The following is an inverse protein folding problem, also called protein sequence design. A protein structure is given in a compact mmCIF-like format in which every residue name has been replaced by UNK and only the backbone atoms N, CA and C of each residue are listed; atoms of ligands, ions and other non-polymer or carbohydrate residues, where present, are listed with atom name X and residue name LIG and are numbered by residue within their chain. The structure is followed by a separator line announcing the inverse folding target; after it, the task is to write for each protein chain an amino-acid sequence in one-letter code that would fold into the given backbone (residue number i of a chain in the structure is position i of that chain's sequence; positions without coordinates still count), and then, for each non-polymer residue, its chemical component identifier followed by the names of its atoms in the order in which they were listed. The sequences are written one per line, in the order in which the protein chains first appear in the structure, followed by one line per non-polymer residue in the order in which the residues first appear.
data_IF_410737485987
#
_entry.id   IF_410737485987
#
_cell.length_a   1.000
_cell.length_b   1.000
_cell.length_c   1.000
_cell.angle_alpha   90.00
_cell.angle_beta   90.00
_cell.angle_gamma   90.00
#
_symmetry.space_group_name_H-M   'P 1'
#
loop_
_entity.id
_entity.type
_entity.pdbx_description
1 polymer ?
#
# COMPACT_ATOMS: atom_id res chain seq x y z
N UNK A 1 -1.77 4.11 -3.39
CA UNK A 1 -0.27 3.57 -2.83
C UNK A 1 0.66 4.47 -2.10
N UNK A 2 1.81 3.87 -1.51
CA UNK A 2 2.57 4.59 -0.85
C UNK A 2 3.93 5.44 -1.22
N UNK A 3 4.40 6.00 -0.79
CA UNK A 3 5.35 7.46 -1.14
C UNK A 3 6.50 6.69 -1.97
N UNK A 4 6.63 5.51 -1.93
CA UNK A 4 7.37 4.87 -3.05
C UNK A 4 7.38 4.53 -4.20
N UNK A 5 6.12 5.13 -4.61
CA UNK A 5 5.70 5.01 -6.18
C UNK A 5 5.29 6.34 -6.93
N UNK A 6 5.53 7.68 -5.56
CA UNK A 6 5.70 8.72 -5.98
C UNK A 6 6.64 9.43 -7.31
N UNK A 7 5.83 8.99 -9.01
CA UNK A 7 6.83 9.17 -9.87
C UNK A 7 6.02 10.06 -11.06
N UNK A 8 6.60 10.27 -11.87
CA UNK A 8 5.87 11.59 -12.40
C UNK A 8 5.58 10.52 -13.48
N UNK A 9 6.56 9.43 -14.56
CA UNK A 9 6.78 9.13 -15.46
C UNK A 9 5.77 7.72 -15.11
N UNK A 10 5.43 7.58 -13.74
CA UNK A 10 3.91 6.22 -13.08
C UNK A 10 2.77 6.97 -13.75
N UNK A 11 2.81 8.15 -13.09
CA UNK A 11 1.22 9.11 -13.02
C UNK A 11 1.11 9.21 -14.39
N UNK A 12 2.03 9.82 -14.87
CA UNK A 12 1.60 9.95 -16.95
C UNK A 12 1.35 9.35 -17.37
N UNK A 13 1.60 7.91 -17.15
CA UNK A 13 0.83 6.28 -17.81
C UNK A 13 -0.15 5.51 -17.41
N UNK A 14 -0.16 6.23 -16.05
CA UNK A 14 -2.02 5.98 -15.74
C UNK A 14 -2.67 7.21 -16.03
N UNK A 15 -2.40 8.40 -16.15
CA UNK A 15 -3.14 9.52 -16.24
C UNK A 15 -3.54 9.35 -18.52
N UNK A 16 -2.56 8.79 -19.04
CA UNK A 16 -2.44 8.76 -20.27
C UNK A 16 -3.70 7.62 -21.12
N UNK A 17 -3.60 6.24 -19.85
CA UNK A 17 -4.27 4.96 -19.89
C UNK A 17 -5.62 5.12 -19.69
N UNK A 18 -5.83 6.07 -18.88
CA UNK A 18 -7.88 6.12 -18.34
C UNK A 18 -8.43 5.18 -17.99
N UNK A 19 -7.98 4.59 -18.07
CA UNK A 19 -8.37 2.84 -17.38
C UNK A 19 -8.30 2.52 -15.70
N UNK A 20 -7.91 3.42 -15.29
CA UNK A 20 -7.49 3.34 -13.73
C UNK A 20 -7.43 4.72 -12.93
N UNK A 21 -7.63 5.04 -11.90
CA UNK A 21 -7.47 5.88 -10.96
C UNK A 21 -6.11 5.61 -10.46
N UNK A 22 -5.51 6.96 -9.50
CA UNK A 22 -4.67 6.65 -8.77
C UNK A 22 -5.09 7.62 -7.36
N UNK A 23 -4.18 7.09 -6.68
CA UNK A 23 -4.21 7.80 -4.99
C UNK A 23 -2.84 7.50 -4.60
N UNK A 24 -1.93 8.29 -4.62
CA UNK A 24 -0.48 8.45 -4.22
C UNK A 24 -0.31 9.51 -3.02
N UNK A 25 0.71 8.87 -1.98
CA UNK A 25 1.21 9.36 -1.01
C UNK A 25 2.21 10.14 -1.63
N UNK A 26 2.56 11.45 -1.25
CA UNK A 26 3.38 12.48 -1.66
C UNK A 26 4.23 12.71 -0.55
N UNK A 27 5.80 12.97 -0.65
CA UNK A 27 6.76 13.04 -0.08
C UNK A 27 6.69 14.51 -0.17
N UNK A 28 6.88 15.08 2.14
CA UNK A 28 6.68 16.56 2.11
C UNK A 28 8.03 17.01 2.36
N UNK A 29 8.61 16.70 1.94
CA UNK A 29 10.71 16.86 1.94
C UNK A 29 11.06 17.62 1.01
N UNK A 30 12.17 18.03 1.02
CA UNK A 30 13.02 18.79 -0.25
C UNK A 30 12.98 17.52 -1.52
N UNK A 31 12.57 16.13 -1.17
CA UNK A 31 12.66 15.06 -2.54
C UNK A 31 11.16 15.01 -2.90
N UNK A 32 10.20 15.79 -2.62
CA UNK A 32 8.98 15.72 -3.25
C UNK A 32 9.04 16.55 -3.91
N UNK A 33 7.74 16.60 -5.39
CA UNK A 33 7.67 16.68 -6.38
C UNK A 33 7.64 18.54 -6.29
N UNK A 34 8.28 19.08 -7.08
CA UNK A 34 8.76 21.00 -6.96
C UNK A 34 7.54 21.60 -7.29
N UNK A 35 6.35 21.01 -7.07
CA UNK A 35 4.90 21.66 -7.43
C UNK A 35 4.02 21.31 -6.11
N UNK A 36 4.34 20.49 -5.92
CA UNK A 36 3.64 19.87 -4.33
C UNK A 36 4.99 20.67 -2.93
N UNK A 37 5.60 21.25 -3.01
CA UNK A 37 6.49 21.65 -1.69
C UNK A 37 6.22 22.91 -2.07
N UNK A 38 5.78 23.49 -3.10
CA UNK A 38 5.47 25.30 -3.22
C UNK A 38 4.24 25.35 -2.27
N UNK A 39 3.13 24.12 -2.05
CA UNK A 39 1.91 24.30 -1.70
C UNK A 39 1.78 24.68 -0.20
N UNK A 40 1.07 25.31 0.47
CA UNK A 40 1.05 25.82 1.90
C UNK A 40 0.77 25.07 2.55
N UNK A 41 1.36 24.33 3.75
CA UNK A 41 1.33 23.69 4.76
C UNK A 41 0.22 23.98 5.63
N UNK A 42 -1.11 23.76 4.94
CA UNK A 42 -2.42 23.92 5.85
C UNK A 42 -3.56 23.12 4.55
N UNK A 43 -4.48 22.20 5.76
CA UNK A 43 -5.55 21.43 4.62
C UNK A 43 -6.05 22.30 3.29
N UNK A 44 -5.73 21.64 2.43
CA UNK A 44 -6.40 22.24 0.34
C UNK A 44 -6.64 20.72 0.20
N UNK A 45 -7.44 20.96 -1.00
CA UNK A 45 -8.24 20.77 -2.44
C UNK A 45 -8.06 21.63 -3.32
N UNK A 46 -6.58 21.25 -4.78
CA UNK A 46 -6.52 21.27 -5.82
C UNK A 46 -5.89 20.91 -6.59
N UNK A 47 -6.60 21.68 -7.80
CA UNK A 47 -6.01 21.01 -8.95
C UNK A 47 -4.20 21.25 -9.26
N UNK A 48 -3.32 20.92 -9.39
CA UNK A 48 -1.82 21.06 -9.95
C UNK A 48 -1.57 20.94 -11.47
N UNK A 49 -1.44 22.18 -12.22
CA UNK A 49 -0.51 21.75 -13.61
C UNK A 49 0.47 22.45 -14.09
N UNK A 50 1.66 21.45 -14.41
CA UNK A 50 3.10 22.02 -14.74
C UNK A 50 3.14 21.16 -15.99
N UNK A 51 4.49 21.44 -17.00
CA UNK A 51 5.02 20.66 -17.82
C UNK A 51 6.40 20.40 -17.46
N UNK A 52 6.43 19.00 -17.87
CA UNK A 52 7.37 18.89 -18.16
C UNK A 52 8.52 18.14 -19.40
N UNK A 53 9.71 18.49 -19.10
CA UNK A 53 10.78 18.50 -19.81
C UNK A 53 11.86 17.70 -19.60
N UNK A 54 12.85 17.15 -20.51
CA UNK A 54 14.14 16.35 -20.61
C UNK A 54 15.01 17.51 -20.85
N UNK A 55 14.76 18.31 -21.74
CA UNK A 55 16.28 19.42 -22.40
C UNK A 55 15.59 20.54 -21.15
N UNK A 56 16.85 21.61 -21.47
CA UNK A 56 17.17 22.81 -20.54
C UNK A 56 17.77 24.06 -21.43
N UNK A 57 16.27 24.07 -22.50
CA UNK A 57 16.47 25.41 -23.69
C UNK A 57 16.44 26.58 -22.84
N UNK A 58 16.50 27.89 -23.24
CA UNK A 58 16.58 28.78 -22.58
C UNK A 58 14.51 29.07 -22.94
N UNK A 59 14.12 28.40 -23.45
CA UNK A 59 12.29 28.45 -23.99
C UNK A 59 12.17 27.40 -22.67
N UNK A 60 12.56 26.50 -22.70
CA UNK A 60 12.04 25.57 -21.25
C UNK A 60 12.07 26.43 -20.23
N UNK A 61 13.27 27.19 -19.96
CA UNK A 61 13.46 28.00 -18.63
C UNK A 61 12.54 29.18 -18.99
N UNK A 62 12.66 30.31 -19.75
CA UNK A 62 11.60 31.09 -19.67
C UNK A 62 10.03 30.73 -19.22
N UNK A 63 9.50 29.69 -20.10
CA UNK A 63 8.40 28.20 -19.50
C UNK A 63 7.88 28.41 -18.33
N UNK A 64 9.24 28.16 -17.30
CA UNK A 64 9.35 27.67 -16.25
C UNK A 64 8.65 25.97 -16.14
N UNK A 65 9.18 25.38 -16.95
CA UNK A 65 9.28 23.59 -17.27
C UNK A 65 9.90 23.29 -16.39
N UNK A 66 9.33 21.89 -15.70
CA UNK A 66 9.99 21.00 -14.98
C UNK A 66 11.03 20.08 -15.47
N UNK A 67 11.92 20.57 -15.54
CA UNK A 67 13.29 19.52 -15.99
C UNK A 67 13.66 18.32 -15.12
N UNK A 68 12.95 16.93 -15.93
CA UNK A 68 13.28 15.90 -15.29
C UNK A 68 14.91 15.21 -15.64
N UNK A 69 15.87 15.43 -15.11
CA UNK A 69 17.20 14.64 -15.27
C UNK A 69 16.94 13.09 -15.74
N UNK A 70 16.90 12.59 -17.08
CA UNK A 70 16.84 11.44 -17.85
C UNK A 70 18.28 11.17 -18.24
N UNK A 71 18.54 9.48 -17.44
CA UNK A 71 20.03 8.99 -17.62
C UNK A 71 20.08 9.15 -19.11
N UNK A 72 20.76 9.51 -19.83
CA UNK A 72 21.42 9.42 -21.49
C UNK A 72 21.90 7.63 -20.79
N UNK A 73 21.91 7.04 -22.13
CA UNK A 73 22.47 5.30 -22.19
C UNK A 73 23.93 5.26 -21.51
N UNK A 74 23.67 4.93 -20.10
CA UNK A 74 24.36 4.42 -19.11
C UNK A 74 25.75 3.96 -19.71
N UNK A 75 26.82 4.64 -19.58
CA UNK A 75 27.86 3.28 -19.59
C UNK A 75 27.84 2.58 -18.43
N UNK A 76 28.16 1.30 -18.54
CA UNK A 76 28.21 0.41 -17.89
C UNK A 76 28.99 0.65 -16.74
N UNK A 77 28.04 0.80 -15.00
CA UNK A 77 28.16 0.52 -13.90
C UNK A 77 27.94 1.91 -13.31
N UNK A 78 27.15 2.61 -13.84
CA UNK A 78 26.40 3.82 -13.29
C UNK A 78 25.51 3.18 -12.46
N UNK A 79 25.38 3.55 -10.71
CA UNK A 79 24.46 2.73 -10.11
C UNK A 79 23.38 4.04 -9.76
N UNK A 80 23.50 5.12 -10.42
CA UNK A 80 22.33 6.19 -9.78
C UNK A 80 21.51 5.87 -10.50
N UNK A 81 20.17 5.97 -9.78
CA UNK A 81 18.78 5.72 -10.08
C UNK A 81 18.22 7.21 -10.93
N UNK A 82 18.33 7.20 -11.44
CA UNK A 82 17.99 8.82 -12.67
C UNK A 82 16.29 8.13 -12.59
N UNK A 83 15.56 8.97 -13.16
CA UNK A 83 14.24 8.87 -13.41
C UNK A 83 13.83 8.37 -15.01
N UNK A 84 13.29 7.34 -15.14
CA UNK A 84 12.67 6.86 -16.50
C UNK A 84 11.68 7.67 -16.90
N UNK A 85 11.83 8.21 -18.22
CA UNK A 85 10.38 9.13 -19.07
C UNK A 85 10.60 8.40 -20.48
N UNK A 86 9.25 8.33 -20.73
CA UNK A 86 8.67 7.49 -21.31
C UNK A 86 7.76 7.83 -22.31
N UNK A 87 7.58 9.13 -22.24
CA UNK A 87 6.86 10.09 -22.81
C UNK A 87 7.67 11.21 -23.86
N UNK A 88 6.86 11.74 -24.59
CA UNK A 88 7.59 12.99 -25.28
C UNK A 88 8.15 14.09 -24.56
N UNK A 89 9.01 15.54 -24.79
CA UNK A 89 8.71 16.51 -24.47
C UNK A 89 8.63 17.81 -25.19
N UNK A 90 8.25 19.08 -24.51
CA UNK A 90 7.60 18.98 -23.69
C UNK A 90 6.76 17.97 -22.90
N UNK A 91 5.61 17.65 -22.20
CA UNK A 91 4.60 17.07 -21.70
C UNK A 91 4.03 17.64 -20.68
N UNK A 92 2.38 18.00 -20.47
CA UNK A 92 1.77 18.90 -19.82
C UNK A 92 1.47 17.85 -18.54
N UNK A 93 1.24 18.19 -17.51
CA UNK A 93 0.42 17.02 -16.22
C UNK A 93 -0.53 18.40 -15.95
N UNK A 94 -1.50 17.70 -15.04
CA UNK A 94 -2.29 17.40 -14.16
C UNK A 94 -2.84 16.99 -13.24
N UNK A 95 -3.12 16.38 -12.23
CA UNK A 95 -4.02 16.20 -11.35
C UNK A 95 -4.31 17.04 -9.89
N UNK A 96 -4.85 16.40 -9.36
CA UNK A 96 -4.98 16.94 -7.75
C UNK A 96 -4.65 16.56 -6.80
N UNK A 97 -3.85 17.38 -5.97
CA UNK A 97 -3.47 17.39 -4.88
C UNK A 97 -4.45 17.70 -3.71
N UNK A 98 -4.68 16.70 -2.87
CA UNK A 98 -5.29 16.99 -1.26
C UNK A 98 -4.57 16.60 -0.70
N UNK A 99 -4.83 17.91 0.55
CA UNK A 99 -3.66 17.62 2.21
C UNK A 99 -4.42 17.40 3.54
N UNK A 100 -4.47 16.81 3.52
CA UNK A 100 -5.55 16.88 5.19
C UNK A 100 -4.93 16.36 6.19
N UNK A 101 -5.53 17.20 7.48
CA UNK A 101 -4.98 16.79 8.97
C UNK A 101 -5.22 15.40 9.22
N UNK A 102 -3.95 14.79 10.02
CA UNK A 102 -4.01 13.48 10.85
C UNK A 102 -4.49 13.46 12.56
N UNK A 103 -5.02 12.83 12.63
CA UNK A 103 -5.64 12.71 14.28
C UNK A 103 -4.21 13.45 15.02
N UNK A 104 -2.72 13.13 14.59
CA UNK A 104 -1.68 13.47 15.57
C UNK A 104 -1.00 14.64 15.06
N UNK A 105 -1.93 15.61 14.45
CA UNK A 105 -2.04 17.08 13.85
C UNK A 105 -0.95 17.18 12.89
N UNK A 106 -0.47 15.78 12.26
CA UNK A 106 0.66 15.79 10.98
C UNK A 106 -0.57 16.30 9.83
N UNK A 107 0.31 16.82 9.03
CA UNK A 107 -0.29 16.66 7.37
C UNK A 107 0.15 15.51 6.61
N UNK A 108 -0.70 15.09 6.07
CA UNK A 108 -0.71 14.44 5.09
C UNK A 108 -1.10 14.46 3.24
N UNK A 109 -0.12 14.39 2.46
CA UNK A 109 -0.53 14.79 0.97
C UNK A 109 -0.49 13.41 0.39
N UNK A 110 -1.43 13.53 -0.76
CA UNK A 110 -1.65 12.48 -1.50
C UNK A 110 -2.25 13.25 -3.09
N UNK A 111 -1.55 12.72 -4.11
CA UNK A 111 -1.63 12.95 -5.17
C UNK A 111 -3.04 11.92 -5.79
N UNK A 112 -3.99 12.67 -6.85
CA UNK A 112 -4.80 11.74 -7.28
C UNK A 112 -5.44 11.98 -8.51
N UNK A 113 -6.06 11.09 -9.19
CA UNK A 113 -6.94 11.60 -11.05
C UNK A 113 -8.23 11.41 -10.49
N UNK A 114 -9.00 11.19 -9.01
CA UNK A 114 -9.96 11.18 -8.55
C UNK A 114 -10.61 12.58 -8.78
N UNK A 115 -11.87 12.72 -9.26
CA UNK A 115 -12.30 13.61 -9.66
C UNK A 115 -12.98 14.32 -8.38
N UNK A 116 -13.35 15.96 -8.56
CA UNK A 116 -13.84 16.42 -7.49
C UNK A 116 -14.99 15.96 -6.71
N UNK A 117 -16.33 14.84 -7.37
CA UNK A 117 -16.66 14.71 -6.93
C UNK A 117 -16.63 13.59 -5.74
N UNK A 118 -15.31 12.99 -5.58
CA UNK A 118 -14.56 12.32 -4.19
C UNK A 118 -14.36 14.19 -3.30
N UNK A 119 -15.19 14.03 -1.97
CA UNK A 119 -14.72 15.14 -0.63
C UNK A 119 -13.11 14.63 -0.63
N UNK A 120 -12.54 15.67 0.23
CA UNK A 120 -11.39 15.61 0.77
C UNK A 120 -11.59 14.35 1.82
N UNK A 121 -12.80 13.99 2.70
CA UNK A 121 -13.16 12.98 3.91
C UNK A 121 -13.43 11.71 2.96
N UNK A 122 -13.88 11.63 1.79
CA UNK A 122 -13.82 10.21 1.10
C UNK A 122 -12.22 9.71 0.44
N UNK A 123 -11.65 10.55 0.58
CA UNK A 123 -10.03 10.57 -0.19
C UNK A 123 -9.02 10.51 1.32
N UNK A 124 -9.46 11.00 2.10
CA UNK A 124 -8.79 10.49 3.62
C UNK A 124 -9.42 9.13 3.82
N UNK A 125 -10.44 8.39 3.50
CA UNK A 125 -10.87 7.35 4.18
C UNK A 125 -10.43 6.37 2.85
N UNK A 126 -10.35 6.61 1.56
CA UNK A 126 -10.14 5.85 0.63
C UNK A 126 -8.34 5.77 1.12
N UNK A 127 -7.70 6.71 1.28
CA UNK A 127 -6.51 6.67 1.73
C UNK A 127 -6.14 5.61 2.51
N UNK A 128 -6.80 5.64 3.82
CA UNK A 128 -6.78 5.04 5.45
C UNK A 128 -6.79 3.51 4.89
N UNK A 129 -7.64 3.17 3.69
CA UNK A 129 -8.03 1.52 3.47
C UNK A 129 -6.53 1.43 3.50
N UNK A 130 -5.35 2.06 2.82
CA UNK A 130 -3.94 1.25 2.60
C UNK A 130 -3.76 0.66 3.56
N UNK A 131 -3.48 1.13 5.14
CA UNK A 131 -3.44 0.41 5.76
C UNK A 131 -3.70 -1.10 6.13
N UNK A 132 -4.65 -1.19 5.55
CA UNK A 132 -5.35 -3.21 5.21
C UNK A 132 -4.19 -3.80 4.80
N UNK A 133 -3.46 -3.27 3.67
CA UNK A 133 -2.46 -3.87 3.51
C UNK A 133 -1.10 -4.09 3.96
N UNK A 134 -0.92 -3.01 4.60
CA UNK A 134 0.55 -3.71 6.03
C UNK A 134 0.26 -4.48 7.04
N UNK A 135 -1.02 -4.41 7.42
CA UNK A 135 -1.80 -5.43 7.89
C UNK A 135 -1.84 -7.08 7.21
N UNK A 136 -2.24 -7.08 5.74
CA UNK A 136 -2.10 -7.98 4.66
C UNK A 136 -0.74 -8.31 4.84
N UNK A 137 0.21 -8.15 4.39
CA UNK A 137 1.66 -8.47 4.53
C UNK A 137 1.95 -9.03 6.14
N UNK A 138 1.58 -8.61 7.09
CA UNK A 138 2.02 -8.64 8.33
C UNK A 138 1.76 -10.35 8.39
N UNK A 139 0.60 -10.39 8.33
CA UNK A 139 -0.53 -12.02 8.34
C UNK A 139 -0.06 -12.76 7.33
N UNK A 140 0.37 -12.27 6.39
CA UNK A 140 0.92 -13.44 5.44
C UNK A 140 2.71 -13.97 5.91
N UNK A 141 3.57 -12.60 6.20
CA UNK A 141 4.66 -13.18 6.93
C UNK A 141 4.60 -13.82 8.00
N UNK A 142 3.86 -13.48 8.95
CA UNK A 142 4.25 -14.13 10.30
C UNK A 142 2.82 -15.49 10.64
N UNK A 143 1.83 -14.78 10.30
CA UNK A 143 0.79 -16.01 10.59
C UNK A 143 0.54 -17.28 9.64
N UNK A 144 1.14 -16.82 8.39
CA UNK A 144 1.54 -17.93 7.12
C UNK A 144 2.09 -18.35 6.58
N UNK A 145 3.50 -17.60 7.50
CA UNK A 145 4.64 -18.20 7.51
C UNK A 145 5.95 -17.92 6.26
N UNK A 146 5.37 -17.16 5.32
CA UNK A 146 5.88 -16.51 3.83
C UNK A 146 7.51 -16.03 4.09
N UNK A 147 7.57 -15.68 5.75
CA UNK A 147 8.85 -15.19 6.35
C UNK A 147 9.78 -16.60 5.85
N UNK A 148 9.32 -17.89 5.79
CA UNK A 148 9.99 -19.21 6.08
C UNK A 148 9.85 -19.70 4.87
N UNK A 149 10.69 -19.63 4.02
CA UNK A 149 10.19 -21.02 2.69
C UNK A 149 10.89 -22.31 3.11
N UNK A 150 10.68 -23.00 2.32
CA UNK A 150 10.95 -24.47 2.75
C UNK A 150 11.66 -25.02 1.13
N UNK A 151 11.20 -24.69 0.48
CA UNK A 151 11.79 -24.90 -1.41
C UNK A 151 12.88 -24.30 -1.35
N UNK A 152 13.94 -25.35 -2.16
CA UNK A 152 15.29 -24.81 -2.45
C UNK A 152 15.27 -24.50 -4.21
N UNK A 153 14.19 -24.47 -4.57
CA UNK A 153 14.37 -24.37 -6.42
C UNK A 153 13.16 -22.97 -6.25
N UNK A 154 13.46 -22.21 -7.32
CA UNK A 154 12.55 -21.01 -7.38
C UNK A 154 11.24 -21.66 -7.77
N UNK A 155 11.35 -22.71 -8.67
CA UNK A 155 9.94 -23.10 -8.35
C UNK A 155 9.05 -23.63 -7.31
N UNK A 156 9.82 -24.33 -6.67
CA UNK A 156 9.02 -24.92 -4.93
C UNK A 156 8.70 -23.30 -4.19
N UNK A 157 9.80 -22.56 -4.40
CA UNK A 157 9.45 -21.41 -3.16
C UNK A 157 8.11 -20.73 -4.25
N UNK A 158 8.05 -20.54 -5.26
CA UNK A 158 6.80 -19.75 -6.31
C UNK A 158 5.75 -20.20 -5.56
N UNK A 159 5.78 -21.75 -5.68
CA UNK A 159 4.48 -22.93 -4.98
C UNK A 159 3.79 -22.51 -3.75
N UNK A 160 5.21 -22.43 -2.79
CA UNK A 160 4.66 -22.00 -1.12
C UNK A 160 4.30 -20.51 -1.49
N UNK A 161 4.64 -19.46 -2.05
CA UNK A 161 3.92 -18.40 -2.38
C UNK A 161 2.67 -17.93 -2.37
N UNK A 162 2.56 -18.93 -3.77
CA UNK A 162 1.10 -19.14 -4.03
C UNK A 162 -0.10 -19.91 -3.36
N UNK A 163 0.43 -20.95 -2.91
CA UNK A 163 -0.27 -21.62 -1.93
C UNK A 163 -0.87 -20.86 -0.43
N UNK A 164 0.37 -19.74 0.04
CA UNK A 164 0.03 -18.98 1.06
C UNK A 164 -1.28 -17.66 0.80
N UNK A 165 -0.80 -17.55 -0.31
CA UNK A 165 -1.67 -15.92 -1.10
C UNK A 165 -3.41 -16.80 -1.31
N UNK A 166 -2.99 -18.12 -1.68
CA UNK A 166 -4.73 -18.53 -1.72
C UNK A 166 -5.29 -18.79 -1.00
N UNK A 167 -4.13 -18.99 0.70
CA UNK A 167 -4.81 -19.77 1.94
C UNK A 167 -5.25 -18.43 2.38
N UNK A 168 -4.33 -17.08 2.35
CA UNK A 168 -4.53 -16.15 2.97
C UNK A 168 -6.42 -14.96 2.23
N UNK A 169 -6.32 -15.52 1.12
CA UNK A 169 -7.19 -14.77 0.33
C UNK A 169 -8.80 -15.69 0.79
N UNK A 170 -8.25 -16.87 1.15
CA UNK A 170 -9.46 -17.54 1.32
C UNK A 170 -10.09 -17.50 2.65
N UNK A 171 -9.04 -17.55 3.84
CA UNK A 171 -9.40 -17.10 4.88
C UNK A 171 -9.84 -15.66 5.12
N UNK A 172 -9.61 -14.33 4.57
CA UNK A 172 -9.82 -13.08 4.57
C UNK A 172 -11.43 -13.45 3.97
N UNK A 173 -11.96 -14.02 2.96
CA UNK A 173 -13.26 -14.34 1.93
C UNK A 173 -13.92 -14.91 3.41
N UNK A 174 -13.39 -15.37 3.95
CA UNK A 174 -14.46 -16.33 4.99
C UNK A 174 -14.46 -15.54 6.22
N UNK A 175 -13.50 -14.92 6.66
CA UNK A 175 -14.05 -13.89 7.70
C UNK A 175 -14.85 -12.81 7.54
N UNK A 176 -14.67 -12.29 6.05
CA UNK A 176 -16.11 -11.27 5.57
C UNK A 176 -17.36 -11.81 5.51
N UNK A 177 -17.26 -13.26 5.74
CA UNK A 177 -19.26 -13.88 5.88
C UNK A 177 -19.23 -13.82 7.67
N UNK A 178 -18.46 -14.19 7.78
CA UNK A 178 -18.82 -14.42 9.51
C UNK A 178 -18.87 -13.10 10.04
N UNK A 179 -20.22 -13.32 10.57
CA UNK A 179 -20.60 -12.46 11.74
C UNK A 179 -20.52 -12.42 12.92
N UNK A 180 -20.04 -11.66 13.73
CA UNK A 180 -19.76 -11.63 15.12
C UNK A 180 -20.80 -10.66 15.82
N UNK A 181 -21.35 -11.67 16.99
CA UNK A 181 -21.78 -11.30 18.09
C UNK A 181 -21.28 -10.01 18.84
N UNK A 182 -21.44 -9.22 18.65
CA UNK A 182 -20.90 -7.73 19.59
C UNK A 182 -21.59 -7.45 20.64
N UNK A 183 -20.74 -7.61 22.25
CA UNK A 183 -21.43 -7.29 23.52
C UNK A 183 -22.72 -6.36 23.72
N UNK A 184 -23.50 -6.54 24.35
CA UNK A 184 -24.47 -4.87 24.47
C UNK A 184 -24.10 -4.60 25.25
N UNK A 185 -23.28 -4.71 26.31
CA UNK A 185 -22.39 -3.83 27.62
C UNK A 185 -20.96 -4.62 27.20
N UNK A 186 -20.13 -3.32 27.37
CA UNK A 186 -18.46 -3.53 26.78
C UNK A 186 -17.43 -2.53 26.28
N UNK A 187 -16.51 -2.00 27.08
CA UNK A 187 -15.50 -1.08 26.48
C UNK A 187 -15.01 -1.44 25.54
N UNK A 188 -15.09 -2.38 24.65
CA UNK A 188 -14.51 -2.30 23.43
C UNK A 188 -15.09 -3.35 22.30
N UNK A 189 -15.17 -2.78 20.87
CA UNK A 189 -15.61 -3.99 20.15
C UNK A 189 -15.01 -4.92 19.95
N UNK A 190 -15.42 -5.91 19.40
CA UNK A 190 -14.60 -7.10 18.89
C UNK A 190 -14.47 -7.48 17.42
N UNK A 191 -13.60 -8.27 17.04
CA UNK A 191 -13.10 -8.81 15.47
C UNK A 191 -12.57 -10.22 15.66
N UNK A 192 -12.89 -10.56 14.31
CA UNK A 192 -12.18 -12.06 14.22
C UNK A 192 -10.92 -12.33 14.48
N UNK A 193 -10.45 -13.00 15.54
CA UNK A 193 -9.04 -13.70 15.35
C UNK A 193 -8.43 -13.84 14.28
N UNK A 194 -7.88 -13.20 13.40
CA UNK A 194 -7.43 -13.57 12.27
C UNK A 194 -6.62 -15.06 11.96
N UNK A 195 -5.55 -15.18 13.10
CA UNK A 195 -4.63 -16.06 13.22
C UNK A 195 -5.18 -17.61 13.13
N UNK A 196 -6.55 -17.31 14.11
CA UNK A 196 -7.75 -18.91 14.66
C UNK A 196 -8.16 -19.21 12.92
N UNK A 197 -8.43 -17.65 12.69
CA UNK A 197 -9.28 -18.29 11.16
C UNK A 197 -8.32 -18.79 10.63
N UNK A 198 -7.48 -18.21 10.01
CA UNK A 198 -6.50 -19.09 8.94
C UNK A 198 -6.05 -21.11 9.20
N UNK A 199 -6.18 -20.87 10.60
CA UNK A 199 -5.89 -22.37 11.31
C UNK A 199 -7.08 -23.17 10.86
N UNK A 200 -8.60 -22.59 11.00
CA UNK A 200 -9.54 -23.73 11.01
C UNK A 200 -9.96 -23.64 9.38
N UNK A 201 -9.58 -22.28 8.96
CA UNK A 201 -9.42 -22.45 7.28
C UNK A 201 -8.44 -23.90 6.39
N UNK A 202 -7.45 -23.80 6.95
CA UNK A 202 -6.43 -24.86 6.67
C UNK A 202 -6.92 -26.49 6.90
N UNK A 203 -7.38 -26.09 8.48
CA UNK A 203 -7.62 -27.76 8.34
C UNK A 203 -9.15 -28.49 7.78
N UNK A 204 -10.26 -27.00 7.87
CA UNK A 204 -11.57 -27.15 6.73
C UNK A 204 -10.93 -27.75 5.51
N UNK A 205 -9.95 -27.29 4.52
CA UNK A 205 -9.68 -27.52 3.75
C UNK A 205 -8.68 -28.83 3.14
N UNK A 206 -8.75 -29.55 4.62
CA UNK A 206 -7.76 -30.58 4.58
C UNK A 206 -8.86 -31.99 4.76
N UNK A 207 -9.85 -31.31 5.43
CA UNK A 207 -11.59 -32.51 5.67
C UNK A 207 -12.15 -32.58 4.35
N UNK A 208 -12.16 -33.80 4.06
CA UNK A 208 -13.26 -34.47 3.54
C UNK A 208 -14.83 -34.00 3.98
N UNK A 209 -15.80 -33.68 2.84
CA UNK A 209 -17.21 -33.25 3.45
C UNK A 209 -17.12 -32.23 4.56
N UNK A 210 -16.29 -31.26 4.36
CA UNK A 210 -16.35 -30.22 5.69
C UNK A 210 -17.55 -29.36 5.80
N UNK A 211 -18.10 -29.07 6.60
CA UNK A 211 -19.16 -28.73 6.93
C UNK A 211 -18.74 -26.97 6.77
N UNK A 212 -19.24 -25.77 5.64
CA UNK A 212 -18.78 -24.57 5.97
C UNK A 212 -19.50 -23.42 6.98
N UNK A 213 -20.65 -24.35 7.49
CA UNK A 213 -21.18 -23.43 8.51
C UNK A 213 -20.67 -23.81 9.71
N UNK A 214 -20.49 -24.72 10.03
CA UNK A 214 -19.55 -25.18 11.42
C UNK A 214 -18.50 -24.54 11.16
N UNK A 215 -17.40 -24.22 10.08
CA UNK A 215 -16.35 -23.71 10.34
C UNK A 215 -16.42 -21.67 10.53
N UNK A 216 -17.62 -21.22 9.57
CA UNK A 216 -17.98 -20.07 10.18
C UNK A 216 -18.50 -19.86 11.89
N UNK A 217 -19.01 -20.63 12.30
CA UNK A 217 -19.24 -20.68 13.56
C UNK A 217 -18.35 -21.23 14.24
N UNK A 218 -17.49 -21.98 14.11
CA UNK A 218 -16.52 -22.00 15.01
C UNK A 218 -15.34 -20.82 14.64
N UNK A 219 -15.18 -20.04 13.42
CA UNK A 219 -14.13 -18.24 13.59
C UNK A 219 -14.89 -17.49 14.38
N UNK A 220 -16.38 -17.66 14.31
CA UNK A 220 -16.97 -16.43 15.24
C UNK A 220 -16.56 -16.77 16.56
N UNK A 221 -16.63 -17.96 17.23
CA UNK A 221 -16.12 -17.98 18.70
C UNK A 221 -14.74 -17.95 18.87
N UNK A 222 -13.62 -17.14 18.51
CA UNK A 222 -12.32 -16.92 18.30
C UNK A 222 -12.61 -15.38 18.11
N UNK A 223 -12.21 -14.03 18.65
CA UNK A 223 -12.59 -12.81 18.64
C UNK A 223 -11.77 -12.42 19.57
N UNK A 224 -11.42 -11.10 19.35
CA UNK A 224 -10.13 -10.46 20.07
C UNK A 224 -10.95 -8.91 19.83
N UNK A 225 -10.35 -7.63 21.22
CA UNK A 225 -11.17 -7.16 21.38
C UNK A 225 -10.00 -5.73 20.79
N UNK A 226 -10.80 -4.81 19.91
CA UNK A 226 -10.25 -3.48 19.20
C UNK A 226 -9.96 -2.70 20.51
N UNK A 227 -8.83 -2.50 20.53
CA UNK A 227 -8.61 -1.59 21.61
C UNK A 227 -7.86 -0.05 21.34
N UNK A 228 -8.88 0.99 20.54
CA UNK A 228 -8.33 2.28 19.87
C UNK A 228 -7.22 2.68 21.08
N UNK A 229 -6.74 3.96 20.08
CA UNK A 229 -5.35 4.06 20.80
C UNK A 229 -4.32 3.12 21.37
N UNK A 230 -4.16 2.28 21.29
CA UNK A 230 -3.12 1.38 21.53
C UNK A 230 -1.67 1.62 20.50
N UNK A 231 -0.62 1.93 21.51
CA UNK A 231 0.04 2.58 20.35
C UNK A 231 1.24 1.58 21.10
N UNK A 232 2.17 0.45 20.72
CA UNK A 232 2.87 -0.44 21.03
C UNK A 232 4.26 0.33 20.86
N UNK A 233 5.82 0.30 21.15
CA UNK A 233 6.65 0.99 20.87
C UNK A 233 7.35 -0.21 20.26
N UNK A 234 7.46 -0.05 18.61
CA UNK A 234 8.35 -0.96 18.01
C UNK A 234 10.10 -0.55 18.64
N UNK A 235 10.32 -1.96 19.15
CA UNK A 235 11.55 -2.03 19.61
C UNK A 235 12.36 -2.47 17.93
N UNK A 236 12.75 -0.94 18.01
CA UNK A 236 13.88 -0.47 16.37
C UNK A 236 15.64 -1.26 17.04
N UNK A 237 15.68 -2.11 17.86
CA UNK A 237 16.92 -2.95 18.28
C UNK A 237 16.84 -4.24 17.72
N UNK A 238 15.76 -4.45 17.51
CA UNK A 238 15.62 -5.86 16.42
C UNK A 238 15.86 -5.46 14.91
N UNK A 239 16.98 -5.89 14.72
CA UNK A 239 17.63 -5.77 13.08
C UNK A 239 17.35 -7.31 12.65
N UNK A 240 16.10 -7.14 12.50
CA UNK A 240 15.36 -8.76 11.79
C UNK A 240 16.03 -8.25 10.50
N UNK A 241 16.92 -10.09 10.39
CA UNK A 241 17.47 -10.49 8.96
C UNK A 241 16.56 -10.36 8.02
N UNK A 242 17.36 -9.36 7.32
CA UNK A 242 16.21 -8.99 5.63
C UNK A 242 15.75 -9.87 5.11
N UNK A 243 16.06 -11.22 5.02
CA UNK A 243 16.18 -12.68 4.20
C UNK A 243 15.28 -13.42 4.41
N UNK A 244 15.25 -14.47 3.81
CA UNK A 244 13.97 -15.55 3.87
C UNK A 244 15.29 -16.04 4.98
N UNK A 245 14.30 -17.05 5.74
CA UNK A 245 15.22 -18.34 7.02
C UNK A 245 14.37 -19.26 6.15
N UNK A 246 15.04 -20.35 6.26
CA UNK A 246 14.68 -21.58 5.55
C UNK A 246 14.41 -22.11 7.00
N UNK A 247 13.28 -22.78 6.74
CA UNK A 247 13.34 -24.03 8.37
C UNK A 247 13.57 -24.62 8.48
N UNK A 248 14.92 -25.14 9.32
CA UNK A 248 15.53 -26.60 8.97
C UNK A 248 14.28 -27.59 10.00
N UNK A 249 14.21 -28.60 9.01
CA UNK A 249 13.50 -29.40 9.14
C UNK A 249 13.54 -30.06 10.78
N UNK A 250 12.49 -29.80 11.64
CA UNK A 250 12.48 -30.54 12.75
C UNK A 250 12.44 -32.25 12.65
#
# INVERSE_FOLDING_TARGET
ADRGFESYNLIAHILAKQNADFLIRVKQSRSAMREVAKLPMLELDCNIGFTITTTQTNADKANHYIHLQVPQKSKAGSKTRRGRWDFPSPYPMRFRICRFQLDNGEFETVATSLPASFALEDIKELYHLRWGLETAFRDLKYTLGLVNLHGKSDAFAEQEIYASLTAFNFASRVCHEVVIRQPKEGIYAYKIHFRMAVTLCKEYLRTQNADSNKLMEDIARYTVPIRPGRQDQRDLRVKGFPGFVYRVAA
#
